data_IF_860514298651
#
_entry.id   IF_860514298651
#
_cell.length_a   1.000
_cell.length_b   1.000
_cell.length_c   1.000
_cell.angle_alpha   90.00
_cell.angle_beta   90.00
_cell.angle_gamma   90.00
#
_symmetry.space_group_name_H-M   'P 1'
#
loop_
_entity.id
_entity.type
_entity.pdbx_description
1 polymer ?
#
# COMPACT_ATOMS: atom_id res chain seq x y z
N UNK A 1 21.14 -10.18 27.28
CA UNK A 1 20.61 -10.74 26.02
C UNK A 1 19.41 -9.34 25.47
N UNK A 2 18.38 -9.66 26.94
CA UNK A 2 16.98 -8.82 26.60
C UNK A 2 17.59 -7.23 25.95
N UNK A 3 18.27 -6.53 26.97
CA UNK A 3 18.73 -5.05 26.04
C UNK A 3 19.41 -4.81 25.37
N UNK A 4 20.25 -5.96 24.56
CA UNK A 4 20.55 -6.03 23.34
C UNK A 4 19.48 -6.08 22.29
N UNK A 5 18.91 -6.58 22.25
CA UNK A 5 17.69 -6.91 21.62
C UNK A 5 16.77 -5.52 21.33
N UNK A 6 16.87 -5.17 22.27
CA UNK A 6 15.40 -3.71 22.51
C UNK A 6 16.78 -2.68 21.69
N UNK A 7 17.97 -2.73 21.72
CA UNK A 7 18.47 -1.91 21.28
C UNK A 7 18.55 -1.90 19.69
N UNK A 8 18.88 -3.02 19.45
CA UNK A 8 19.10 -3.05 17.73
C UNK A 8 17.70 -2.97 17.80
N UNK A 9 16.65 -3.46 18.05
CA UNK A 9 15.21 -2.65 17.28
C UNK A 9 15.17 -1.02 17.75
N UNK A 10 15.50 -0.17 18.50
CA UNK A 10 15.41 0.65 18.38
C UNK A 10 16.38 1.25 17.35
N UNK A 11 17.53 1.15 17.06
CA UNK A 11 18.40 1.52 15.82
C UNK A 11 18.07 1.00 14.39
N UNK A 12 16.90 -0.15 14.05
CA UNK A 12 16.46 -0.75 13.18
C UNK A 12 15.70 -0.20 12.51
N UNK A 13 14.78 0.29 13.64
CA UNK A 13 13.33 1.29 12.66
C UNK A 13 13.31 2.21 11.80
N UNK A 14 12.75 2.45 10.91
CA UNK A 14 13.08 2.96 9.40
C UNK A 14 12.35 4.42 10.56
N UNK A 15 12.58 5.49 10.17
CA UNK A 15 11.92 6.43 10.59
C UNK A 15 10.37 7.07 10.36
N UNK A 16 10.06 7.92 11.00
CA UNK A 16 8.82 7.64 10.30
C UNK A 16 8.60 8.55 9.04
N UNK A 17 9.98 9.61 8.48
CA UNK A 17 9.58 10.12 7.40
C UNK A 17 10.31 9.17 6.35
N UNK A 18 10.94 8.04 6.80
CA UNK A 18 11.48 7.23 5.93
C UNK A 18 9.72 6.24 5.55
N UNK A 19 9.29 5.97 6.33
CA UNK A 19 7.35 5.17 6.49
C UNK A 19 6.74 6.03 5.57
N UNK A 20 6.67 7.14 5.80
CA UNK A 20 5.90 8.59 5.17
C UNK A 20 6.35 8.12 3.52
N UNK A 21 7.44 8.02 3.30
CA UNK A 21 8.14 7.55 1.89
C UNK A 21 7.05 7.03 1.04
N UNK A 22 7.59 5.77 1.47
CA UNK A 22 6.88 4.65 1.36
C UNK A 22 5.49 4.49 1.29
N UNK A 23 4.96 5.22 2.14
CA UNK A 23 3.23 5.38 2.40
C UNK A 23 2.72 5.57 0.56
N UNK A 24 3.14 7.40 1.07
CA UNK A 24 3.00 8.39 -0.36
C UNK A 24 3.18 7.33 -1.56
N UNK A 25 4.43 7.06 -1.66
CA UNK A 25 5.06 6.08 -3.31
C UNK A 25 4.01 5.17 -3.57
N UNK A 26 3.33 4.34 -2.90
CA UNK A 26 2.38 3.08 -2.87
C UNK A 26 0.85 4.35 -2.31
N UNK A 27 0.43 5.35 -2.20
CA UNK A 27 -0.77 5.82 -2.59
C UNK A 27 -0.57 6.47 -4.21
N UNK A 28 0.43 6.78 -4.76
CA UNK A 28 0.94 8.05 -6.01
C UNK A 28 0.69 6.32 -6.93
N UNK A 29 1.20 5.50 -6.91
CA UNK A 29 1.50 4.18 -7.60
C UNK A 29 0.19 3.77 -8.26
N UNK A 30 -0.81 3.47 -6.66
CA UNK A 30 -2.17 3.15 -6.62
C UNK A 30 -2.96 3.95 -8.23
N UNK A 31 -2.80 5.17 -7.73
CA UNK A 31 -3.62 6.28 -8.13
C UNK A 31 -3.46 6.41 -9.39
N UNK A 32 -1.84 5.93 -10.01
CA UNK A 32 -1.64 5.92 -11.24
C UNK A 32 -2.14 4.70 -12.42
N UNK A 33 -1.83 3.67 -11.01
CA UNK A 33 -2.15 2.24 -11.76
C UNK A 33 -4.30 2.24 -12.40
N UNK A 34 -5.05 2.58 -11.28
CA UNK A 34 -6.36 3.07 -11.50
C UNK A 34 -6.72 3.76 -13.16
N UNK A 35 -5.56 5.09 -12.85
CA UNK A 35 -5.94 6.44 -13.60
C UNK A 35 -5.55 5.52 -15.26
N UNK A 36 -4.64 4.70 -15.07
CA UNK A 36 -4.39 3.99 -16.62
C UNK A 36 -5.27 3.03 -17.08
N UNK A 37 -5.90 2.51 -15.92
CA UNK A 37 -6.64 1.20 -16.37
C UNK A 37 -8.28 1.96 -16.83
N UNK A 38 -8.50 3.15 -16.44
CA UNK A 38 -9.73 3.84 -16.34
C UNK A 38 -9.65 4.46 -17.90
N UNK A 39 -8.63 4.58 -18.31
CA UNK A 39 -8.31 5.55 -19.67
C UNK A 39 -8.06 4.16 -20.55
N UNK A 40 -7.72 3.07 -20.08
CA UNK A 40 -7.75 1.87 -21.07
C UNK A 40 -9.15 1.32 -21.97
N UNK A 41 -9.88 1.04 -20.60
CA UNK A 41 -10.88 0.22 -20.23
C UNK A 41 -12.33 1.25 -19.73
N UNK A 42 -12.65 2.35 -20.35
CA UNK A 42 -13.62 2.99 -20.28
C UNK A 42 -14.89 2.31 -19.85
N UNK A 43 -15.22 1.41 -20.41
CA UNK A 43 -16.52 0.43 -20.37
C UNK A 43 -16.32 -0.72 -19.18
N UNK A 44 -15.37 -0.68 -18.69
CA UNK A 44 -14.80 -2.02 -17.85
C UNK A 44 -15.59 -1.02 -16.28
N UNK A 45 -16.20 -2.21 -15.33
CA UNK A 45 -16.42 -2.01 -14.67
C UNK A 45 -15.82 -1.01 -12.81
N UNK A 46 -15.76 -0.29 -12.23
CA UNK A 46 -15.09 0.97 -11.80
C UNK A 46 -14.46 -0.09 -10.91
N UNK A 47 -15.48 -0.66 -10.74
CA UNK A 47 -14.95 -1.86 -9.56
C UNK A 47 -14.23 -2.76 -9.27
N UNK A 48 -13.99 -3.49 -10.92
CA UNK A 48 -12.89 -4.49 -11.45
C UNK A 48 -11.57 -3.32 -11.23
N UNK A 49 -11.81 -2.48 -11.79
CA UNK A 49 -10.68 -1.51 -12.04
C UNK A 49 -9.94 -1.18 -10.44
N UNK A 50 -10.92 -0.95 -9.76
CA UNK A 50 -10.03 -0.55 -8.38
C UNK A 50 -9.66 -2.13 -7.43
N UNK A 51 -10.26 -2.77 -8.17
CA UNK A 51 -9.73 -4.23 -7.40
C UNK A 51 -8.75 -4.57 -7.95
N UNK A 52 -8.10 -4.31 -8.95
CA UNK A 52 -7.18 -5.06 -10.18
C UNK A 52 -6.13 -4.20 -9.57
N UNK A 53 -6.01 -2.43 -9.55
CA UNK A 53 -5.05 -2.02 -8.72
C UNK A 53 -4.77 -2.03 -7.85
N UNK A 54 -5.80 -2.12 -6.86
CA UNK A 54 -5.56 -2.38 -5.70
C UNK A 54 -4.46 -3.82 -4.90
N UNK A 55 -4.92 -4.69 -5.90
CA UNK A 55 -4.31 -6.16 -5.75
C UNK A 55 -2.88 -5.69 -6.21
N UNK A 56 -2.64 -4.76 -7.30
CA UNK A 56 -0.88 -4.89 -7.56
C UNK A 56 -0.28 -3.96 -6.98
N UNK A 57 -0.93 -3.01 -6.03
CA UNK A 57 -0.24 -1.82 -5.80
C UNK A 57 -0.17 -1.76 -3.58
N UNK A 58 -1.28 -2.12 -3.39
CA UNK A 58 -1.75 -1.55 -2.09
C UNK A 58 -1.41 -3.09 -1.10
N UNK A 59 -2.39 -4.19 -2.26
CA UNK A 59 -2.47 -5.27 -1.15
C UNK A 59 -1.26 -6.20 -0.26
N UNK A 60 -0.59 -6.24 -1.06
CA UNK A 60 1.28 -6.68 -0.07
C UNK A 60 1.57 -6.08 0.63
N UNK A 61 1.01 -4.83 1.14
CA UNK A 61 1.41 -3.74 2.20
C UNK A 61 0.59 -3.48 3.24
N UNK A 62 -0.82 -4.23 2.47
CA UNK A 62 -2.32 -4.44 4.09
C UNK A 62 -2.17 -5.11 4.97
N UNK A 63 -1.67 -5.12 6.14
CA UNK A 63 -2.50 -6.52 7.01
C UNK A 63 -4.42 -6.72 6.40
N UNK A 64 -4.17 -7.66 7.29
CA UNK A 64 -6.21 -7.89 7.03
C UNK A 64 -6.88 -7.02 7.12
N UNK A 65 -6.45 -6.33 8.50
CA UNK A 65 -7.85 -5.15 8.44
C UNK A 65 -7.95 -4.10 7.58
N UNK A 66 -6.43 -3.79 6.82
CA UNK A 66 -6.77 -2.69 5.84
C UNK A 66 -7.02 -3.68 4.69
N UNK A 67 -7.05 -4.26 4.62
CA UNK A 67 -7.35 -5.04 3.19
C UNK A 67 -8.87 -5.44 3.55
N UNK A 68 -9.39 -5.80 4.88
CA UNK A 68 -10.86 -6.08 5.37
C UNK A 68 -11.64 -4.56 4.94
N UNK A 69 -10.72 -3.54 5.42
CA UNK A 69 -12.00 -2.23 4.97
C UNK A 69 -11.56 -1.85 3.43
N UNK A 70 -11.04 -1.82 2.80
CA UNK A 70 -10.87 -1.83 1.59
C UNK A 70 -12.18 -2.58 0.74
N UNK A 71 -12.64 -3.49 1.64
CA UNK A 71 -14.18 -4.41 0.63
C UNK A 71 -14.98 -4.06 1.07
N UNK A 72 -15.52 -3.08 2.16
CA UNK A 72 -16.77 -2.41 2.87
C UNK A 72 -16.65 -1.30 1.89
#
# INVERSE_FOLDING_TARGET
>A
MFLYTIYIDSVSKPSFLSVMKHVRYRSINFSVHLLERLMKNPDSSLKKMVEEAYNSTLKPFHGWISSAAYRV
#
